data_IF_945843642884
#
_entry.id   IF_945843642884
#
_cell.length_a   1.000
_cell.length_b   1.000
_cell.length_c   1.000
_cell.angle_alpha   90.00
_cell.angle_beta   90.00
_cell.angle_gamma   90.00
#
_symmetry.space_group_name_H-M   'P 1'
#
loop_
_entity.id
_entity.type
_entity.pdbx_description
1 polymer ?
#
# COMPACT_ATOMS: atom_id res chain seq x y z
N UNK A 1 -40.14 18.00 10.22
CA UNK A 1 -39.73 18.96 9.29
C UNK A 1 -39.63 17.54 8.03
N UNK A 2 -40.54 17.64 7.09
CA UNK A 2 -40.39 16.55 6.39
C UNK A 2 -39.42 16.96 4.74
N UNK A 3 -38.75 16.58 4.16
CA UNK A 3 -37.72 17.00 3.51
C UNK A 3 -38.27 16.39 2.29
N UNK A 4 -38.27 17.45 1.10
CA UNK A 4 -38.27 16.87 -0.12
C UNK A 4 -37.32 16.08 -1.01
N UNK A 5 -37.65 14.79 -0.99
CA UNK A 5 -36.39 13.95 -1.47
C UNK A 5 -35.95 14.54 -2.74
N UNK A 6 -36.62 15.33 -3.71
CA UNK A 6 -36.62 15.39 -5.08
C UNK A 6 -35.29 16.51 -5.46
N UNK A 7 -34.64 16.95 -4.20
CA UNK A 7 -33.74 17.70 -4.98
C UNK A 7 -32.41 17.26 -4.65
N UNK A 8 -32.34 16.58 -3.55
CA UNK A 8 -30.51 15.81 -3.62
C UNK A 8 -30.59 14.54 -4.66
N UNK A 9 -31.62 14.36 -5.32
CA UNK A 9 -31.71 13.31 -6.22
C UNK A 9 -31.50 13.69 -7.53
N UNK A 10 -31.51 15.04 -7.85
CA UNK A 10 -30.84 16.17 -8.70
C UNK A 10 -29.37 16.01 -8.84
N UNK A 11 -28.63 16.13 -8.14
CA UNK A 11 -27.10 16.36 -7.77
C UNK A 11 -26.65 15.07 -8.65
N UNK A 12 -27.82 13.62 -7.46
CA UNK A 12 -27.25 12.39 -7.59
C UNK A 12 -27.26 11.89 -9.11
N UNK A 13 -28.50 12.50 -10.26
CA UNK A 13 -28.58 11.95 -11.34
C UNK A 13 -27.28 12.31 -12.33
N UNK A 14 -26.76 12.98 -12.04
CA UNK A 14 -25.55 13.57 -13.00
C UNK A 14 -24.33 12.97 -12.53
N UNK A 15 -24.14 12.33 -11.23
CA UNK A 15 -22.99 11.82 -11.00
C UNK A 15 -23.76 10.59 -10.25
N UNK A 16 -24.09 8.98 -10.72
CA UNK A 16 -24.63 7.92 -10.45
C UNK A 16 -23.53 6.79 -9.14
N UNK A 17 -22.52 7.97 -9.26
CA UNK A 17 -21.30 7.14 -8.51
C UNK A 17 -21.27 7.44 -7.22
N UNK A 18 -21.80 9.25 -7.15
CA UNK A 18 -21.49 9.83 -5.64
C UNK A 18 -22.28 9.05 -4.49
N UNK A 19 -21.75 8.10 -3.79
CA UNK A 19 -22.60 7.55 -3.13
C UNK A 19 -22.08 7.97 -1.67
N UNK A 20 -22.75 9.08 -1.19
CA UNK A 20 -22.22 9.52 0.06
C UNK A 20 -23.04 8.76 1.54
N UNK A 21 -21.96 8.58 2.62
CA UNK A 21 -22.83 7.77 3.63
C UNK A 21 -22.95 8.46 4.91
N UNK A 22 -23.87 8.66 5.67
CA UNK A 22 -24.22 8.79 6.89
C UNK A 22 -23.91 10.19 7.36
N UNK A 23 -22.34 10.36 8.01
CA UNK A 23 -21.97 11.67 8.54
C UNK A 23 -21.99 12.70 7.77
N UNK A 24 -21.06 12.18 6.65
CA UNK A 24 -21.13 13.12 5.06
C UNK A 24 -22.21 13.54 4.10
N UNK A 25 -23.44 12.60 4.70
CA UNK A 25 -24.54 12.76 3.86
C UNK A 25 -25.31 14.10 4.57
N UNK A 26 -25.07 14.40 6.19
CA UNK A 26 -25.95 15.09 7.07
C UNK A 26 -24.88 16.32 6.82
N UNK A 27 -23.23 16.24 6.96
CA UNK A 27 -22.90 17.71 6.47
C UNK A 27 -23.22 18.44 5.10
N UNK A 28 -23.67 16.92 4.05
CA UNK A 28 -23.62 17.55 2.69
C UNK A 28 -24.91 18.06 2.76
N UNK A 29 -25.70 17.80 3.58
CA UNK A 29 -27.37 18.63 3.21
C UNK A 29 -27.02 19.92 4.12
N UNK A 30 -26.37 20.23 5.32
CA UNK A 30 -26.59 21.28 5.95
C UNK A 30 -25.80 22.42 5.19
N UNK A 31 -24.55 22.02 4.82
CA UNK A 31 -23.83 22.76 3.73
C UNK A 31 -24.65 23.25 2.73
N UNK A 32 -25.57 22.49 1.90
CA UNK A 32 -25.93 23.25 0.79
C UNK A 32 -27.67 23.72 1.41
N UNK A 33 -28.00 23.70 2.58
CA UNK A 33 -28.73 24.30 3.45
C UNK A 33 -28.39 25.88 3.74
N UNK A 34 -27.12 26.25 4.30
CA UNK A 34 -26.47 27.39 4.51
C UNK A 34 -26.29 27.96 3.43
N UNK A 35 -25.38 27.66 2.48
CA UNK A 35 -25.92 28.33 1.50
C UNK A 35 -27.05 28.59 0.17
N UNK A 36 -27.92 28.25 0.69
CA UNK A 36 -29.37 28.60 -0.04
C UNK A 36 -29.52 27.62 -0.92
N UNK A 37 -29.22 26.26 -1.11
CA UNK A 37 -29.07 25.86 -2.19
C UNK A 37 -28.23 26.12 -4.01
N UNK A 38 -27.41 27.24 -3.58
CA UNK A 38 -26.74 28.12 -4.55
C UNK A 38 -25.21 27.56 -4.91
N UNK A 39 -24.60 26.30 -4.02
CA UNK A 39 -23.75 25.68 -4.41
C UNK A 39 -23.33 25.19 -5.74
N UNK A 40 -22.09 25.78 -6.70
CA UNK A 40 -21.59 25.03 -7.61
C UNK A 40 -20.83 23.36 -7.50
N UNK A 41 -21.27 22.71 -8.56
CA UNK A 41 -20.82 21.21 -8.24
C UNK A 41 -18.97 21.47 -7.89
N UNK A 42 -18.39 22.24 -8.55
CA UNK A 42 -16.67 22.23 -8.41
C UNK A 42 -16.56 22.79 -6.82
N UNK A 43 -17.32 23.78 -6.46
CA UNK A 43 -16.92 24.48 -5.09
C UNK A 43 -17.72 23.39 -4.48
N UNK A 44 -18.29 22.57 -4.22
CA UNK A 44 -18.91 21.41 -3.49
C UNK A 44 -17.98 20.60 -3.28
N UNK A 45 -17.16 19.93 -4.33
CA UNK A 45 -16.23 19.04 -4.67
C UNK A 45 -15.37 19.42 -4.17
N UNK A 46 -14.77 21.17 -3.96
CA UNK A 46 -13.75 21.37 -3.26
C UNK A 46 -13.47 21.58 -1.70
N UNK A 47 -15.18 22.04 -1.66
CA UNK A 47 -15.61 21.99 0.01
C UNK A 47 -15.49 20.53 0.80
N UNK A 48 -16.11 19.15 -0.28
CA UNK A 48 -16.31 17.80 0.31
C UNK A 48 -14.93 17.33 0.73
N UNK A 49 -13.84 17.52 -0.75
CA UNK A 49 -12.57 17.44 -0.01
C UNK A 49 -11.61 17.71 0.98
N UNK A 50 -12.30 19.09 0.91
CA UNK A 50 -11.25 19.72 2.17
C UNK A 50 -11.82 19.22 3.10
N UNK A 51 -12.96 19.05 4.10
CA UNK A 51 -13.61 18.56 4.87
C UNK A 51 -13.02 17.04 5.40
N UNK A 52 -13.72 16.40 4.26
CA UNK A 52 -13.10 14.82 4.29
C UNK A 52 -11.77 14.18 3.95
N UNK A 53 -10.88 15.18 3.84
CA UNK A 53 -9.32 15.35 3.42
C UNK A 53 -8.84 14.91 4.65
N UNK A 54 -9.06 15.64 5.80
CA UNK A 54 -8.85 15.17 7.13
C UNK A 54 -9.11 14.03 8.42
N UNK A 55 -10.73 13.54 7.06
CA UNK A 55 -11.08 12.69 8.01
C UNK A 55 -10.39 10.99 7.42
N UNK A 56 -9.74 11.19 6.48
CA UNK A 56 -8.86 10.07 5.93
C UNK A 56 -7.47 9.90 6.57
N UNK A 57 -7.24 11.93 7.06
CA UNK A 57 -5.99 11.93 7.46
C UNK A 57 -5.81 11.65 9.16
N UNK A 58 -7.18 11.26 9.86
CA UNK A 58 -7.23 10.79 11.13
C UNK A 58 -6.90 9.37 11.30
N UNK A 59 -5.85 8.95 11.58
CA UNK A 59 -5.63 8.77 13.19
C UNK A 59 -4.09 8.09 12.89
N UNK A 60 -3.09 8.81 11.76
CA UNK A 60 -1.56 8.58 12.27
C UNK A 60 -0.88 9.92 12.80
N UNK A 61 -0.71 9.34 14.15
CA UNK A 61 -0.43 10.52 14.99
C UNK A 61 1.41 10.02 14.88
N UNK A 62 2.11 11.29 14.78
CA UNK A 62 4.05 10.98 15.22
C UNK A 62 3.87 10.15 15.93
N UNK A 63 3.47 9.75 17.29
CA UNK A 63 3.48 8.71 18.22
C UNK A 63 3.77 7.60 17.41
N UNK A 64 2.65 7.03 16.69
CA UNK A 64 2.34 5.78 16.26
C UNK A 64 2.78 5.83 15.91
N UNK A 65 3.51 6.44 14.39
CA UNK A 65 4.45 6.35 13.59
C UNK A 65 5.74 6.07 14.09
N UNK A 66 6.33 6.92 15.33
CA UNK A 66 7.77 6.49 15.91
C UNK A 66 7.33 5.39 16.77
N UNK A 67 6.17 4.98 17.13
CA UNK A 67 6.40 3.26 17.52
C UNK A 67 5.78 2.21 16.94
N UNK A 68 5.94 2.50 15.61
CA UNK A 68 5.29 1.42 14.53
C UNK A 68 6.32 0.36 14.67
N UNK A 69 5.95 -0.70 14.17
CA UNK A 69 6.77 -2.29 14.32
C UNK A 69 7.63 -2.33 12.99
N UNK A 70 9.11 -2.90 12.91
CA UNK A 70 9.55 -3.24 11.99
C UNK A 70 8.79 -3.99 11.06
N UNK A 71 8.28 -3.27 9.38
CA UNK A 71 7.72 -4.06 8.49
C UNK A 71 8.19 -5.40 7.97
N UNK A 72 7.11 -6.26 8.16
CA UNK A 72 7.29 -8.04 8.09
C UNK A 72 7.01 -8.10 6.37
N UNK A 73 5.86 -7.51 5.73
CA UNK A 73 5.90 -7.71 4.42
C UNK A 73 5.97 -6.37 3.98
N UNK A 74 5.37 -6.41 2.13
CA UNK A 74 5.99 -5.32 1.47
C UNK A 74 4.33 -4.40 1.81
N UNK A 75 3.58 -5.21 2.14
CA UNK A 75 1.88 -3.86 2.42
C UNK A 75 1.95 -3.54 3.85
N UNK A 76 3.02 -4.22 4.97
CA UNK A 76 3.17 -3.11 5.99
C UNK A 76 4.39 -2.55 6.02
N UNK A 77 5.59 -2.11 4.76
CA UNK A 77 6.03 -1.01 4.18
C UNK A 77 5.55 0.01 3.46
N UNK A 78 4.34 -0.43 2.72
CA UNK A 78 3.61 0.49 1.96
C UNK A 78 2.90 1.50 3.04
N UNK A 79 2.44 0.70 3.90
CA UNK A 79 1.08 1.37 5.11
C UNK A 79 2.36 2.01 6.19
N UNK A 80 3.49 1.65 6.03
CA UNK A 80 4.57 3.07 6.90
C UNK A 80 5.18 4.29 6.05
N UNK A 81 5.01 3.78 4.76
CA UNK A 81 5.08 4.87 3.80
C UNK A 81 4.52 6.25 3.33
N UNK A 82 2.87 5.20 3.52
CA UNK A 82 1.82 6.21 3.81
C UNK A 82 1.31 6.93 4.75
N UNK A 83 1.77 6.15 5.78
CA UNK A 83 2.18 7.11 6.97
C UNK A 83 2.57 8.35 7.09
N UNK A 84 3.87 8.24 7.08
CA UNK A 84 5.17 8.83 6.47
C UNK A 84 4.94 10.06 5.81
N UNK A 85 4.13 9.63 4.81
CA UNK A 85 4.04 10.55 3.80
C UNK A 85 2.72 11.44 4.20
N UNK A 86 1.53 11.20 5.07
CA UNK A 86 0.27 11.89 5.58
C UNK A 86 1.29 12.86 6.79
N UNK A 87 2.34 12.39 7.01
CA UNK A 87 3.14 13.48 8.68
C UNK A 87 3.98 14.38 7.40
N UNK A 88 4.44 14.44 6.44
CA UNK A 88 5.20 15.01 5.87
C UNK A 88 4.30 16.14 5.28
N UNK A 89 3.04 15.60 4.56
CA UNK A 89 2.43 16.87 4.02
C UNK A 89 1.68 17.48 5.30
N UNK A 90 1.33 17.17 6.49
CA UNK A 90 1.40 17.57 7.64
C UNK A 90 2.12 18.96 8.28
N UNK A 91 3.31 18.76 7.66
CA UNK A 91 4.55 19.41 8.04
C UNK A 91 5.03 18.93 9.08
N UNK A 92 4.73 17.89 9.96
CA UNK A 92 5.02 17.49 11.45
C UNK A 92 6.71 16.87 11.61
N UNK A 93 7.08 16.16 10.19
CA UNK A 93 8.58 16.37 10.38
C UNK A 93 9.38 16.87 8.92
N UNK A 94 10.51 16.97 9.03
CA UNK A 94 11.14 17.83 7.73
C UNK A 94 11.45 16.08 6.56
N UNK A 95 11.65 16.29 5.93
CA UNK A 95 11.79 15.11 4.73
C UNK A 95 13.16 14.07 5.39
N UNK A 96 14.35 14.22 5.88
CA UNK A 96 15.25 13.77 6.04
C UNK A 96 15.10 13.07 7.87
N UNK A 97 14.31 13.91 8.24
CA UNK A 97 13.91 12.84 9.84
C UNK A 97 13.29 11.83 9.43
N UNK A 98 12.19 11.98 8.18
CA UNK A 98 11.24 11.15 8.13
C UNK A 98 11.81 9.59 7.74
N UNK A 99 12.84 10.18 6.37
CA UNK A 99 13.45 9.19 6.05
C UNK A 99 14.34 8.33 6.86
N UNK A 100 14.80 9.04 7.95
CA UNK A 100 15.95 8.27 9.04
C UNK A 100 15.04 7.11 9.09
N UNK A 101 13.51 8.08 10.12
CA UNK A 101 12.87 7.55 10.92
C UNK A 101 12.48 5.64 10.18
N UNK A 102 11.59 6.05 8.63
CA UNK A 102 11.97 4.84 7.73
C UNK A 102 12.70 3.95 7.65
N UNK A 103 13.91 4.55 7.08
CA UNK A 103 15.21 3.32 7.02
C UNK A 103 15.36 2.48 8.63
N UNK A 104 15.61 3.40 9.69
CA UNK A 104 15.45 2.60 10.92
C UNK A 104 14.88 1.67 11.46
N UNK A 105 13.42 1.22 11.11
CA UNK A 105 12.44 0.33 10.95
C UNK A 105 13.12 -0.61 9.66
N UNK A 106 13.71 -0.14 8.44
CA UNK A 106 13.48 -1.42 7.69
C UNK A 106 14.52 -2.42 7.79
N UNK A 107 14.46 -3.69 6.99
CA UNK A 107 15.08 -4.66 7.03
C UNK A 107 16.84 -4.52 7.16
N UNK A 108 17.70 -4.60 7.34
CA UNK A 108 19.48 -4.21 7.11
C UNK A 108 19.48 -4.60 5.46
N UNK A 109 19.24 -5.21 4.53
CA UNK A 109 19.33 -5.73 3.29
C UNK A 109 19.15 -4.76 2.45
N UNK A 110 18.07 -3.51 3.04
CA UNK A 110 17.17 -2.30 2.09
C UNK A 110 17.62 -1.27 2.56
N UNK A 111 18.56 -1.15 3.68
CA UNK A 111 18.83 0.35 4.16
C UNK A 111 19.96 0.88 3.33
N UNK A 112 20.54 0.12 2.90
CA UNK A 112 21.68 1.39 2.00
C UNK A 112 20.98 1.55 1.13
N UNK A 113 20.52 1.37 0.34
CA UNK A 113 19.60 1.54 -0.79
C UNK A 113 18.39 2.48 -0.84
N UNK A 114 18.19 2.35 0.44
CA UNK A 114 17.04 3.73 0.98
C UNK A 114 18.39 4.82 1.56
N UNK A 115 18.96 4.68 2.15
CA UNK A 115 20.25 6.14 2.03
C UNK A 115 20.71 6.84 1.29
N UNK A 116 20.87 5.43 0.24
CA UNK A 116 21.18 6.15 -1.16
C UNK A 116 20.15 7.18 -1.98
N UNK A 117 19.00 6.41 -1.80
CA UNK A 117 17.87 7.12 -2.15
C UNK A 117 17.34 8.19 -1.50
N UNK A 118 17.77 8.21 -0.30
CA UNK A 118 17.93 9.88 0.59
C UNK A 118 18.53 11.23 -0.12
N UNK A 119 19.87 10.39 -0.27
CA UNK A 119 21.31 11.05 -0.86
C UNK A 119 20.97 12.25 -2.22
N UNK A 120 20.32 10.77 -3.12
CA UNK A 120 19.74 11.26 -4.98
C UNK A 120 18.32 11.87 -5.30
N UNK A 121 17.73 11.80 -3.82
CA UNK A 121 16.36 12.18 -4.56
C UNK A 121 16.03 14.00 -3.85
N UNK A 122 15.61 14.51 -4.88
CA UNK A 122 15.60 15.93 -4.32
C UNK A 122 14.15 16.22 -3.91
N UNK A 123 13.33 16.04 -3.58
CA UNK A 123 11.78 15.46 -2.85
C UNK A 123 11.21 14.54 -2.63
N UNK A 124 10.35 14.33 -1.70
CA UNK A 124 9.80 13.28 -0.80
C UNK A 124 9.34 12.17 -1.86
N UNK A 125 8.53 12.75 -2.94
CA UNK A 125 7.65 11.53 -3.91
C UNK A 125 8.38 11.02 -4.64
N UNK A 126 9.90 11.51 -4.76
CA UNK A 126 10.71 11.16 -5.50
C UNK A 126 11.42 9.52 -4.53
N UNK A 127 11.25 9.96 -3.74
CA UNK A 127 12.27 9.25 -2.17
C UNK A 127 11.01 7.51 -2.08
N UNK A 128 9.80 8.08 -1.72
CA UNK A 128 8.88 6.95 -1.57
C UNK A 128 8.79 6.39 -3.01
N UNK A 129 8.52 6.54 -4.13
CA UNK A 129 8.66 6.13 -5.64
C UNK A 129 9.98 5.11 -5.33
N UNK A 130 11.37 5.25 -5.04
CA UNK A 130 12.59 4.61 -4.58
C UNK A 130 12.53 3.64 -3.94
N UNK A 131 11.70 3.60 -2.72
CA UNK A 131 11.26 3.38 -1.51
C UNK A 131 10.62 1.65 -2.15
N UNK A 132 9.68 2.27 -2.97
CA UNK A 132 8.38 1.00 -3.49
C UNK A 132 9.31 0.30 -3.93
N UNK A 133 10.62 0.88 -5.12
CA UNK A 133 10.69 -0.26 -5.89
C UNK A 133 12.21 -0.98 -5.64
N UNK A 134 12.57 -0.61 -4.20
CA UNK A 134 13.35 -1.35 -3.47
C UNK A 134 12.57 -2.37 -2.51
N UNK A 135 11.71 -2.06 -2.19
CA UNK A 135 10.56 -2.59 -1.71
C UNK A 135 10.69 -4.33 -2.13
N UNK A 136 10.32 -4.80 -3.33
CA UNK A 136 10.31 -5.58 -3.72
C UNK A 136 11.55 -6.57 -3.45
N UNK A 137 12.74 -6.02 -3.31
CA UNK A 137 14.12 -6.70 -2.69
C UNK A 137 14.21 -7.09 -1.78
N UNK A 138 13.40 -6.53 -0.34
CA UNK A 138 13.31 -6.94 0.66
C UNK A 138 12.52 -7.64 1.14
N UNK A 139 11.07 -8.14 0.36
CA UNK A 139 10.00 -8.30 0.83
C UNK A 139 9.31 -9.30 -0.44
N UNK A 140 9.89 -10.47 -0.64
CA UNK A 140 9.87 -10.81 -2.06
C UNK A 140 8.36 -11.72 -1.89
N UNK A 141 7.20 -11.94 -3.07
CA UNK A 141 6.06 -12.03 -2.90
C UNK A 141 6.27 -13.69 -2.79
N UNK A 142 5.44 -14.14 -1.58
CA UNK A 142 5.63 -15.75 -1.41
C UNK A 142 4.94 -16.85 -2.50
N UNK A 143 4.44 -16.21 -3.22
CA UNK A 143 4.13 -17.26 -4.80
C UNK A 143 5.12 -17.14 -5.48
N UNK A 144 6.30 -16.50 -5.73
CA UNK A 144 7.33 -16.74 -6.34
C UNK A 144 7.89 -17.89 -5.78
N UNK A 145 8.37 -17.42 -4.51
CA UNK A 145 9.23 -18.49 -3.90
C UNK A 145 8.58 -20.09 -4.09
N UNK A 146 6.91 -20.48 -4.49
CA UNK A 146 6.43 -21.40 -4.39
C UNK A 146 6.77 -22.16 -5.71
N UNK A 147 7.03 -21.37 -6.58
CA UNK A 147 7.29 -22.36 -7.88
C UNK A 147 8.71 -22.57 -7.91
N UNK A 148 9.75 -22.22 -7.11
CA UNK A 148 11.14 -22.28 -7.49
C UNK A 148 11.24 -23.49 -6.37
N UNK A 149 10.16 -23.70 -5.66
CA UNK A 149 10.31 -24.77 -4.63
C UNK A 149 9.76 -26.40 -5.62
N UNK A 150 8.43 -26.10 -6.47
CA UNK A 150 8.27 -27.23 -7.31
C UNK A 150 9.05 -27.57 -8.17
N UNK A 151 9.80 -26.70 -8.83
CA UNK A 151 10.61 -26.89 -9.73
C UNK A 151 11.80 -28.35 -9.43
N UNK A 152 12.38 -27.51 -8.17
CA UNK A 152 13.52 -28.20 -7.23
C UNK A 152 12.82 -29.40 -6.84
N UNK A 153 11.77 -29.58 -6.70
CA UNK A 153 10.93 -31.36 -6.57
C UNK A 153 11.17 -31.87 -7.77
N UNK A 154 10.82 -31.39 -8.87
CA UNK A 154 10.80 -32.24 -10.06
C UNK A 154 11.95 -32.10 -10.57
N UNK A 155 13.14 -31.92 -10.35
CA UNK A 155 14.31 -32.05 -10.54
C UNK A 155 14.93 -33.07 -9.91
N UNK A 156 14.84 -33.27 -8.24
CA UNK A 156 15.31 -34.20 -7.65
C UNK A 156 14.56 -35.87 -8.10
N UNK A 157 13.06 -35.31 -8.42
CA UNK A 157 12.37 -36.84 -8.91
C UNK A 157 12.83 -37.73 -9.90
N UNK A 158 13.36 -36.54 -11.07
CA UNK A 158 14.12 -37.06 -12.74
C UNK A 158 14.78 -37.59 -12.30
N UNK A 159 16.14 -37.57 -11.80
CA UNK A 159 17.14 -37.96 -11.08
C UNK A 159 17.18 -39.46 -10.36
N UNK A 160 16.16 -39.48 -9.65
CA UNK A 160 15.93 -40.51 -9.15
C UNK A 160 15.43 -41.57 -9.49
N UNK A 161 15.17 -41.00 -10.48
CA UNK A 161 14.26 -42.50 -11.87
C UNK A 161 15.14 -42.78 -13.09
N UNK A 162 16.29 -41.87 -13.27
CA UNK A 162 17.06 -42.13 -14.25
C UNK A 162 18.34 -43.14 -13.33
N UNK A 163 18.55 -43.27 -11.91
CA UNK A 163 19.36 -44.09 -10.90
C UNK A 163 19.22 -45.48 -11.07
N UNK A 164 17.48 -45.57 -11.33
CA UNK A 164 17.22 -47.08 -11.06
C UNK A 164 17.13 -47.97 -12.25
N UNK A 165 17.20 -47.49 -13.46
CA UNK A 165 17.19 -47.75 -14.46
C UNK A 165 18.08 -48.29 -15.39
N UNK A 166 19.88 -48.11 -14.57
CA UNK A 166 20.74 -48.61 -15.00
C UNK A 166 21.09 -49.95 -13.88
N UNK A 167 20.67 -49.99 -12.85
CA UNK A 167 20.64 -51.25 -12.04
C UNK A 167 19.86 -52.56 -12.15
N UNK A 168 18.52 -51.94 -12.98
CA UNK A 168 18.35 -53.38 -13.42
C UNK A 168 18.60 -54.00 -14.68
N UNK A 169 19.96 -54.02 -15.24
CA UNK A 169 20.40 -54.54 -16.41
C UNK A 169 21.32 -55.31 -16.04
N UNK A 170 22.04 -55.24 -14.40
CA UNK A 170 23.26 -55.86 -14.33
C UNK A 170 22.48 -56.99 -13.51
N UNK A 171 21.86 -57.30 -13.40
CA UNK A 171 20.85 -59.08 -12.44
C UNK A 171 20.37 -59.60 -13.39
N UNK A 172 20.51 -59.36 -14.84
CA UNK A 172 20.03 -60.40 -15.51
C UNK A 172 20.83 -60.71 -16.45
N UNK A 173 22.33 -60.93 -16.16
CA UNK A 173 23.62 -61.20 -16.80
C UNK A 173 24.16 -62.45 -15.85
N UNK A 174 24.11 -62.57 -14.49
CA UNK A 174 24.98 -63.40 -13.75
C UNK A 174 23.92 -64.12 -12.73
N UNK A 175 22.84 -64.55 -13.30
CA UNK A 175 21.65 -65.80 -12.54
C UNK A 175 21.93 -66.94 -13.25
N UNK A 176 23.07 -67.87 -13.07
CA UNK A 176 23.12 -69.36 -12.78
C UNK A 176 22.86 -70.04 -11.70
#
# INVERSE_FOLDING_TARGET
MYFPPTHINIFLNKYPYLIIYNTALAWASELVEQNEWRINLDDFILLFKKRFSNLYKAEVSLSKFLTALSPSTREDFTALLNAGTILFEQKLMNTCALAQVLIGKCPDNIKALLFQAIETCSDWKSFIQRAEQVAWLAYPDKTLNRMEAYSSQQRNQAQEMGSNTRNRRYCELHGE
#
